data_IF_607983088182
#
_entry.id   IF_607983088182
#
_cell.length_a   1.000
_cell.length_b   1.000
_cell.length_c   1.000
_cell.angle_alpha   90.00
_cell.angle_beta   90.00
_cell.angle_gamma   90.00
#
_symmetry.space_group_name_H-M   'P 1'
#
loop_
_entity.id
_entity.type
_entity.pdbx_description
1 polymer ?
#
# COMPACT_ATOMS: atom_id res chain seq x y z
N UNK A 1 42.22 -37.13 -9.35
CA UNK A 1 41.27 -37.78 -10.37
C UNK A 1 40.55 -35.97 -9.46
N UNK A 2 40.53 -34.97 -10.34
CA UNK A 2 40.05 -33.36 -10.08
C UNK A 2 39.42 -33.64 -11.06
N UNK A 3 37.80 -33.48 -10.59
CA UNK A 3 36.68 -32.89 -12.05
C UNK A 3 35.71 -31.90 -11.47
N UNK A 4 36.57 -31.25 -12.58
CA UNK A 4 36.17 -29.48 -11.76
C UNK A 4 34.54 -29.45 -12.93
N UNK A 5 33.71 -28.74 -12.08
CA UNK A 5 32.66 -28.28 -12.54
C UNK A 5 32.53 -27.12 -13.24
N UNK A 6 32.47 -27.06 -14.71
CA UNK A 6 32.31 -25.74 -15.22
C UNK A 6 31.04 -24.59 -14.67
N UNK A 7 31.21 -23.98 -14.36
CA UNK A 7 30.50 -22.77 -14.30
C UNK A 7 30.16 -22.01 -15.38
N UNK A 8 28.85 -21.85 -16.25
CA UNK A 8 28.99 -21.40 -17.78
C UNK A 8 28.78 -19.94 -16.85
N UNK A 9 29.99 -19.47 -18.20
CA UNK A 9 30.09 -17.29 -18.56
C UNK A 9 28.58 -17.13 -18.89
N UNK A 10 28.48 -15.99 -17.92
CA UNK A 10 27.19 -15.14 -18.45
C UNK A 10 27.27 -14.68 -19.85
N UNK A 11 26.44 -15.19 -20.92
CA UNK A 11 26.38 -14.43 -21.92
C UNK A 11 25.32 -15.31 -22.98
N UNK A 12 24.50 -15.59 -22.70
CA UNK A 12 23.11 -15.98 -23.48
C UNK A 12 21.83 -15.79 -22.64
N UNK A 13 20.86 -15.00 -23.27
CA UNK A 13 19.35 -14.47 -22.85
C UNK A 13 18.66 -15.87 -22.40
N UNK A 14 18.55 -15.99 -21.72
CA UNK A 14 18.07 -16.88 -20.86
C UNK A 14 16.42 -16.88 -21.35
N UNK A 15 15.45 -17.79 -22.05
CA UNK A 15 14.07 -17.79 -22.47
C UNK A 15 13.20 -17.77 -21.30
N UNK A 16 13.86 -17.81 -19.76
CA UNK A 16 12.94 -17.97 -18.89
C UNK A 16 13.02 -16.49 -17.73
N UNK A 17 13.49 -15.41 -18.39
CA UNK A 17 12.98 -14.62 -17.73
C UNK A 17 11.74 -13.78 -18.23
N UNK A 18 10.61 -13.83 -16.77
CA UNK A 18 9.51 -13.92 -16.75
C UNK A 18 9.76 -11.89 -16.38
N UNK A 19 9.16 -11.07 -17.56
CA UNK A 19 9.66 -9.86 -17.74
C UNK A 19 8.41 -9.36 -17.00
N UNK A 20 8.89 -8.81 -15.43
CA UNK A 20 7.42 -7.83 -14.64
C UNK A 20 7.82 -6.36 -15.43
N UNK A 21 6.32 -5.87 -15.43
CA UNK A 21 6.31 -4.54 -16.20
C UNK A 21 7.15 -3.61 -15.59
N UNK A 22 8.42 -3.21 -15.41
CA UNK A 22 9.50 -2.32 -15.20
C UNK A 22 9.17 -0.48 -15.22
N UNK A 23 8.02 -0.55 -14.21
CA UNK A 23 8.11 0.83 -13.73
C UNK A 23 8.67 1.28 -12.47
N UNK A 24 10.39 1.95 -13.15
CA UNK A 24 11.05 2.24 -12.16
C UNK A 24 10.18 3.99 -11.66
N UNK A 25 8.92 4.06 -11.91
CA UNK A 25 8.61 5.50 -11.82
C UNK A 25 7.59 5.13 -10.69
N UNK A 26 7.45 3.95 -10.14
CA UNK A 26 6.56 3.89 -8.87
C UNK A 26 7.08 4.42 -7.41
N UNK A 27 8.26 4.69 -7.93
CA UNK A 27 9.13 4.60 -6.65
C UNK A 27 9.20 6.48 -6.26
N UNK A 28 8.57 7.02 -7.22
CA UNK A 28 7.43 8.79 -6.70
C UNK A 28 7.08 8.70 -6.12
N UNK A 29 7.01 9.61 -5.37
CA UNK A 29 5.68 10.09 -4.85
C UNK A 29 4.73 10.97 -6.01
N UNK A 30 3.35 10.52 -6.10
CA UNK A 30 2.43 11.15 -7.22
C UNK A 30 2.97 12.57 -6.50
N UNK A 31 2.85 12.71 -8.24
CA UNK A 31 2.99 14.70 -8.08
C UNK A 31 1.63 14.89 -7.36
N UNK A 32 1.52 15.67 -6.68
CA UNK A 32 0.43 16.26 -5.69
C UNK A 32 -0.14 17.20 -6.88
N UNK A 33 -1.41 17.50 -7.22
CA UNK A 33 -1.81 18.42 -8.06
C UNK A 33 -1.86 19.96 -7.74
N UNK A 34 -1.38 20.21 -6.50
CA UNK A 34 -1.32 21.49 -5.96
C UNK A 34 -0.39 22.95 -6.13
N UNK A 35 0.29 22.01 -7.21
CA UNK A 35 1.39 22.97 -7.48
C UNK A 35 1.27 23.55 -9.20
N UNK A 36 0.37 23.32 -10.25
CA UNK A 36 -0.40 23.89 -11.37
C UNK A 36 -1.81 24.19 -11.69
N UNK A 37 -2.20 24.79 -10.99
CA UNK A 37 -3.92 25.67 -11.45
C UNK A 37 -4.87 24.53 -12.11
N UNK A 38 -4.25 23.16 -12.21
CA UNK A 38 -5.51 22.41 -12.44
C UNK A 38 -6.11 21.59 -11.88
N UNK A 39 -7.75 21.50 -11.65
CA UNK A 39 -8.46 21.21 -10.75
C UNK A 39 -8.13 19.42 -10.78
N UNK A 40 -8.52 19.15 -9.72
CA UNK A 40 -8.16 17.49 -10.04
C UNK A 40 -9.67 16.69 -10.72
N UNK A 41 -9.08 15.44 -11.20
CA UNK A 41 -10.00 14.95 -12.09
C UNK A 41 -11.42 14.79 -11.10
N UNK A 42 -12.80 15.07 -11.85
CA UNK A 42 -14.06 14.69 -11.66
C UNK A 42 -14.19 16.06 -10.18
N UNK A 43 -13.72 16.79 -9.56
CA UNK A 43 -13.77 17.89 -8.74
C UNK A 43 -15.35 18.35 -9.16
N UNK A 44 -16.37 19.18 -8.26
CA UNK A 44 -17.44 19.29 -8.12
C UNK A 44 -17.20 20.73 -8.56
N UNK A 45 -18.27 21.13 -9.01
CA UNK A 45 -18.18 22.89 -9.17
C UNK A 45 -18.69 23.50 -7.90
N UNK A 46 -17.83 24.87 -7.81
CA UNK A 46 -18.35 25.66 -6.44
C UNK A 46 -17.19 25.50 -5.38
N UNK A 47 -16.22 24.19 -5.37
CA UNK A 47 -15.25 23.80 -4.72
C UNK A 47 -14.06 24.46 -5.50
N UNK A 48 -13.31 24.71 -4.73
CA UNK A 48 -11.47 25.10 -5.54
C UNK A 48 -10.85 23.97 -4.08
N UNK A 49 -9.46 23.07 -4.81
CA UNK A 49 -8.38 23.41 -4.56
C UNK A 49 -7.46 24.02 -4.14
N UNK A 50 -6.55 24.91 -3.07
CA UNK A 50 -5.71 25.59 -3.02
C UNK A 50 -3.85 24.47 -2.09
N UNK A 51 -3.13 25.12 -2.18
CA UNK A 51 -1.63 24.23 -1.06
C UNK A 51 -2.32 24.43 -0.03
N UNK A 52 -2.98 24.71 0.53
CA UNK A 52 -3.69 25.03 2.13
C UNK A 52 -4.62 24.55 2.59
N UNK A 53 -5.64 24.36 1.51
CA UNK A 53 -7.06 23.75 1.88
C UNK A 53 -7.48 23.37 0.34
N UNK A 54 -9.26 22.97 1.00
CA UNK A 54 -9.92 23.03 0.51
C UNK A 54 -11.14 24.07 0.55
N UNK A 55 -11.64 25.09 -0.80
CA UNK A 55 -12.51 25.92 -0.48
C UNK A 55 -13.84 25.58 -1.14
N UNK A 56 -15.15 26.15 -0.82
CA UNK A 56 -16.15 26.22 -1.17
C UNK A 56 -16.47 27.95 -1.33
N UNK A 57 -16.85 28.11 -2.89
CA UNK A 57 -17.58 28.77 -3.09
C UNK A 57 -19.11 29.70 -2.71
N UNK A 58 -19.34 30.61 -1.66
CA UNK A 58 -20.19 30.72 -1.50
C UNK A 58 -20.96 32.45 -1.67
N UNK A 59 -21.96 32.71 -1.61
CA UNK A 59 -22.73 33.89 -1.56
C UNK A 59 -22.21 34.89 -0.94
N UNK A 60 -21.52 35.71 -1.26
CA UNK A 60 -21.20 36.99 -0.51
C UNK A 60 -22.11 38.15 -0.41
N UNK A 61 -21.55 39.35 0.40
CA UNK A 61 -22.70 40.08 0.35
C UNK A 61 -22.99 41.17 -1.30
N UNK A 62 -22.16 41.18 -1.86
CA UNK A 62 -22.18 41.69 -3.37
C UNK A 62 -23.11 40.78 -4.80
N UNK A 63 -22.99 39.66 -3.72
CA UNK A 63 -23.72 38.60 -5.18
C UNK A 63 -22.53 38.16 -6.07
N UNK A 64 -21.42 38.36 -4.97
CA UNK A 64 -19.94 37.44 -6.00
C UNK A 64 -19.93 36.59 -5.24
N UNK A 65 -19.36 35.33 -4.91
CA UNK A 65 -18.88 34.25 -4.82
C UNK A 65 -17.59 34.53 -4.16
N UNK A 66 -17.38 34.14 -2.87
CA UNK A 66 -16.81 33.82 -2.13
C UNK A 66 -16.01 32.75 -1.67
N UNK A 67 -14.92 32.50 -1.32
CA UNK A 67 -13.84 31.23 -1.43
C UNK A 67 -13.97 31.21 0.18
N UNK A 68 -14.94 30.02 0.59
CA UNK A 68 -14.89 29.87 2.55
C UNK A 68 -13.77 28.80 2.57
N UNK A 69 -12.70 28.55 3.11
CA UNK A 69 -12.13 27.47 3.35
C UNK A 69 -12.83 26.46 4.33
N UNK A 70 -12.74 24.84 4.03
CA UNK A 70 -14.02 24.39 4.63
C UNK A 70 -12.79 23.29 5.41
N UNK A 71 -11.53 22.97 4.65
CA UNK A 71 -10.91 21.71 5.57
C UNK A 71 -9.34 22.27 4.61
N UNK A 72 -8.34 21.23 5.23
CA UNK A 72 -6.91 20.93 4.82
C UNK A 72 -7.00 20.37 3.52
N UNK A 73 -5.78 20.30 2.39
CA UNK A 73 -6.06 19.71 1.56
C UNK A 73 -6.70 17.91 1.45
N UNK A 74 -7.66 17.62 0.54
CA UNK A 74 -7.55 16.36 0.04
C UNK A 74 -8.02 16.02 -1.36
N UNK A 75 -8.41 14.55 -1.62
CA UNK A 75 -8.37 14.31 -2.91
C UNK A 75 -8.54 13.61 -3.09
N UNK A 76 -9.81 12.85 -3.95
CA UNK A 76 -10.22 11.93 -4.11
C UNK A 76 -9.88 11.29 -4.98
N UNK A 77 -9.22 10.00 -4.84
CA UNK A 77 -8.63 9.26 -6.13
C UNK A 77 -9.49 8.44 -7.49
N UNK A 78 -10.97 7.77 -6.85
CA UNK A 78 -11.66 7.34 -7.82
C UNK A 78 -13.00 7.05 -6.68
N UNK A 79 -13.65 6.01 -7.32
CA UNK A 79 -14.27 5.21 -6.58
C UNK A 79 -13.43 3.48 -6.28
N UNK A 80 -14.13 2.87 -5.29
CA UNK A 80 -13.86 1.89 -5.18
C UNK A 80 -14.99 1.00 -4.81
N UNK A 81 -14.94 -0.39 -4.97
CA UNK A 81 -16.07 -1.43 -4.82
C UNK A 81 -15.41 -3.01 -4.65
N UNK A 82 -16.09 -4.00 -3.97
CA UNK A 82 -15.62 -4.92 -3.86
C UNK A 82 -15.52 -5.85 -5.67
N UNK A 83 -15.11 -7.20 -5.52
CA UNK A 83 -15.21 -7.64 -6.89
C UNK A 83 -16.54 -7.95 -6.54
N UNK A 84 -17.16 -8.89 -6.29
CA UNK A 84 -18.52 -9.08 -5.76
C UNK A 84 -19.16 -7.93 -6.24
N UNK A 85 -19.28 -6.98 -6.19
CA UNK A 85 -20.22 -5.97 -6.90
C UNK A 85 -20.32 -5.01 -5.14
N UNK A 86 -20.34 -5.68 -4.37
CA UNK A 86 -20.54 -4.63 -2.88
C UNK A 86 -19.58 -3.83 -2.44
N UNK A 87 -19.48 -3.04 -1.12
CA UNK A 87 -18.20 -2.41 -0.59
C UNK A 87 -18.07 -1.15 -1.30
N UNK A 88 -18.98 -0.78 -1.70
CA UNK A 88 -18.87 0.67 -2.55
C UNK A 88 -18.25 1.74 -1.76
N UNK A 89 -17.61 3.04 -1.81
CA UNK A 89 -16.99 3.67 -1.52
C UNK A 89 -16.19 5.07 -2.16
N UNK A 90 -14.98 5.61 -1.61
CA UNK A 90 -14.38 6.52 -2.50
C UNK A 90 -13.05 6.16 -1.74
N UNK A 91 -11.84 6.06 -2.55
CA UNK A 91 -10.39 6.45 -2.22
C UNK A 91 -10.13 7.54 -2.17
N UNK A 92 -9.57 8.25 -1.17
CA UNK A 92 -9.25 9.47 -0.61
C UNK A 92 -7.38 9.28 -0.09
N UNK A 93 -7.41 10.82 -0.69
CA UNK A 93 -5.84 10.84 0.47
C UNK A 93 -6.09 12.46 0.80
N UNK A 94 -5.70 12.19 2.02
CA UNK A 94 -5.92 13.46 2.76
C UNK A 94 -4.63 13.93 3.44
N UNK A 95 -3.91 15.41 3.29
CA UNK A 95 -2.62 16.10 3.98
C UNK A 95 -2.88 15.86 5.42
N UNK A 96 -1.93 15.26 6.11
CA UNK A 96 -1.96 15.65 7.56
C UNK A 96 -0.55 17.06 7.97
N UNK A 97 -0.87 17.38 9.22
CA UNK A 97 -0.43 18.43 9.52
C UNK A 97 0.81 18.39 9.29
N UNK A 98 2.03 17.26 9.76
CA UNK A 98 3.18 17.00 8.88
C UNK A 98 3.40 17.55 7.50
N UNK A 99 2.60 17.57 6.72
CA UNK A 99 2.70 17.72 5.56
C UNK A 99 2.42 16.16 4.49
N UNK A 100 3.00 14.89 5.10
CA UNK A 100 2.11 13.68 4.90
C UNK A 100 1.34 13.47 4.69
N UNK A 101 1.06 12.37 2.70
CA UNK A 101 -0.09 12.03 2.82
C UNK A 101 -0.80 10.71 3.00
N UNK A 102 -1.74 10.61 3.51
CA UNK A 102 -2.26 9.23 4.00
C UNK A 102 -3.68 8.93 3.28
N UNK A 103 -3.23 7.53 2.30
CA UNK A 103 -4.97 7.03 1.43
C UNK A 103 -5.98 5.96 2.97
N UNK A 104 -7.22 6.37 2.49
CA UNK A 104 -7.80 5.72 3.10
C UNK A 104 -9.34 5.55 2.47
N UNK A 105 -10.16 4.03 2.70
CA UNK A 105 -11.26 4.06 1.79
C UNK A 105 -12.46 4.91 2.75
N UNK A 106 -13.01 6.10 2.20
CA UNK A 106 -14.09 6.36 3.15
C UNK A 106 -15.87 5.01 2.64
N UNK A 107 -16.26 4.65 3.45
CA UNK A 107 -17.62 3.86 2.83
C UNK A 107 -19.00 4.71 2.62
N UNK A 108 -19.29 4.75 1.44
CA UNK A 108 -20.48 5.34 0.61
C UNK A 108 -21.63 5.34 1.74
N UNK A 109 -21.96 4.35 3.03
CA UNK A 109 -22.63 4.02 3.96
C UNK A 109 -22.34 5.69 4.62
N UNK A 110 -21.43 5.53 4.95
CA UNK A 110 -20.68 6.69 6.28
C UNK A 110 -20.95 8.29 5.14
N UNK A 111 -20.22 7.96 3.94
CA UNK A 111 -21.09 9.22 3.28
C UNK A 111 -22.84 9.63 3.37
N UNK A 112 -23.62 8.32 3.11
CA UNK A 112 -24.83 8.57 3.06
C UNK A 112 -25.06 8.83 5.00
N UNK A 113 -25.04 8.69 5.56
CA UNK A 113 -25.04 8.60 7.32
C UNK A 113 -25.15 9.82 7.73
N UNK A 114 -23.94 11.10 7.07
CA UNK A 114 -23.86 12.14 7.69
C UNK A 114 -22.35 12.58 7.89
N UNK A 115 -21.97 14.24 8.37
CA UNK A 115 -20.78 14.47 7.91
C UNK A 115 -20.09 14.09 9.75
N UNK A 116 -20.34 13.72 10.48
CA UNK A 116 -19.82 13.12 11.57
C UNK A 116 -19.12 12.10 10.96
N UNK A 117 -19.61 11.00 10.90
CA UNK A 117 -19.48 9.78 9.92
C UNK A 117 -17.76 9.55 9.39
N UNK A 118 -17.89 11.03 8.56
CA UNK A 118 -16.94 11.30 7.66
C UNK A 118 -15.89 12.10 8.07
N UNK A 119 -15.68 13.09 9.00
CA UNK A 119 -15.13 13.77 9.64
C UNK A 119 -14.55 12.92 10.49
N UNK A 120 -14.54 12.29 11.18
CA UNK A 120 -14.10 11.35 12.41
C UNK A 120 -12.82 10.67 11.84
N UNK A 121 -13.41 9.93 10.95
CA UNK A 121 -12.07 8.90 10.42
C UNK A 121 -11.17 9.90 9.62
N UNK A 122 -11.69 10.70 9.04
CA UNK A 122 -10.44 11.76 8.28
C UNK A 122 -9.59 12.29 9.04
N UNK A 123 -10.23 12.62 10.51
CA UNK A 123 -9.90 13.28 11.47
C UNK A 123 -8.88 12.99 12.19
N UNK A 124 -8.55 11.45 12.38
CA UNK A 124 -7.95 10.70 12.94
C UNK A 124 -6.68 10.26 12.34
N UNK A 125 -6.62 10.54 10.88
CA UNK A 125 -5.39 10.66 10.01
C UNK A 125 -5.03 11.87 9.23
N UNK A 126 -5.47 12.97 10.32
CA UNK A 126 -5.04 14.02 10.35
C UNK A 126 -5.60 15.36 9.54
N UNK A 127 -6.90 15.36 8.78
CA UNK A 127 -7.43 16.01 8.00
C UNK A 127 -8.05 17.27 9.49
N UNK A 128 -7.89 18.39 8.82
CA UNK A 128 -8.24 19.40 9.43
C UNK A 128 -9.35 20.33 9.01
N UNK A 129 -10.64 20.19 9.71
CA UNK A 129 -12.13 21.04 9.49
C UNK A 129 -11.75 22.24 10.02
N UNK A 130 -12.54 22.97 9.28
CA UNK A 130 -12.24 24.36 9.72
C UNK A 130 -13.71 25.09 10.44
N UNK A 131 -13.79 25.84 11.31
CA UNK A 131 -14.68 26.24 12.10
C UNK A 131 -16.06 27.30 11.00
N UNK A 132 -15.62 27.31 9.95
CA UNK A 132 -16.43 28.13 9.17
C UNK A 132 -18.09 27.36 9.50
N UNK A 133 -18.97 27.95 9.08
CA UNK A 133 -20.50 27.56 9.36
C UNK A 133 -20.71 26.28 8.19
N UNK A 134 -21.31 25.25 8.35
CA UNK A 134 -20.99 24.22 8.15
C UNK A 134 -20.36 23.45 7.04
N UNK A 135 -19.16 23.71 7.44
CA UNK A 135 -17.75 23.43 7.30
C UNK A 135 -17.75 21.76 6.83
N UNK A 136 -18.28 20.97 8.08
CA UNK A 136 -18.35 19.61 7.70
C UNK A 136 -19.76 19.01 7.18
N UNK A 137 -20.58 19.64 6.80
CA UNK A 137 -21.90 19.94 5.82
C UNK A 137 -20.89 20.24 4.69
N UNK A 138 -20.54 20.90 4.20
CA UNK A 138 -19.73 21.02 3.28
C UNK A 138 -18.44 19.85 2.81
N UNK A 139 -17.79 19.26 3.46
CA UNK A 139 -16.44 18.00 3.35
C UNK A 139 -17.78 17.08 2.21
N UNK A 140 -18.77 16.84 3.54
CA UNK A 140 -20.05 15.52 2.92
C UNK A 140 -20.22 15.99 1.44
N UNK A 141 -20.77 17.04 1.29
CA UNK A 141 -21.39 17.26 -0.30
C UNK A 141 -20.50 17.50 -0.91
N UNK A 142 -19.01 17.76 -1.23
CA UNK A 142 -17.84 17.60 -1.93
C UNK A 142 -17.74 16.30 -2.13
N UNK A 143 -17.62 15.07 -1.04
CA UNK A 143 -16.77 13.98 -1.44
C UNK A 143 -18.19 13.33 -1.98
N UNK A 144 -19.03 13.50 -1.41
CA UNK A 144 -20.85 13.09 -2.44
C UNK A 144 -20.71 13.53 -3.79
N UNK A 145 -20.00 14.72 -4.42
CA UNK A 145 -20.50 15.10 -5.61
C UNK A 145 -19.34 14.85 -6.19
N UNK A 146 -17.76 14.49 -5.48
CA UNK A 146 -16.71 14.38 -6.62
C UNK A 146 -16.62 13.18 -6.94
N UNK A 147 -16.65 12.93 -8.31
CA UNK A 147 -16.61 11.76 -9.96
C UNK A 147 -15.18 11.83 -10.75
N UNK A 148 -14.27 11.43 -9.96
CA UNK A 148 -13.16 10.99 -10.50
C UNK A 148 -13.78 9.76 -11.83
N UNK A 149 -12.86 10.12 -12.66
CA UNK A 149 -13.42 8.82 -13.92
C UNK A 149 -12.58 7.00 -13.63
N UNK A 150 -11.28 7.40 -12.33
CA UNK A 150 -11.00 6.26 -11.75
C UNK A 150 -11.91 4.96 -11.05
N UNK A 151 -11.44 3.73 -11.24
CA UNK A 151 -12.83 2.90 -10.30
C UNK A 151 -11.48 2.07 -10.18
N UNK A 152 -11.68 1.90 -8.52
CA UNK A 152 -10.69 0.75 -7.80
C UNK A 152 -11.36 -0.54 -7.53
N UNK A 153 -10.63 -1.70 -7.83
CA UNK A 153 -11.37 -3.06 -7.28
C UNK A 153 -10.61 -2.95 -5.91
N UNK A 154 -11.20 -3.22 -4.68
CA UNK A 154 -10.77 -3.80 -3.33
C UNK A 154 -10.03 -4.79 -2.85
N UNK A 155 -9.43 -5.12 -2.33
CA UNK A 155 -8.98 -6.36 -1.89
C UNK A 155 -8.63 -6.60 -0.58
N UNK A 156 -8.61 -7.80 -0.12
CA UNK A 156 -8.58 -8.15 1.41
C UNK A 156 -7.86 -9.06 1.85
N UNK A 157 -6.98 -8.95 0.78
CA UNK A 157 -5.47 -9.99 1.35
C UNK A 157 -3.81 -9.25 0.62
N UNK A 158 -3.20 -9.30 1.16
CA UNK A 158 -1.74 -9.40 0.77
C UNK A 158 -1.56 -10.20 -1.08
N UNK A 159 -0.64 -9.79 -1.35
CA UNK A 159 0.19 -10.72 -2.56
C UNK A 159 -0.76 -10.24 -4.06
N UNK A 160 -0.56 -11.29 -4.78
CA UNK A 160 -1.33 -10.79 -5.91
C UNK A 160 -2.67 -10.65 -6.05
N UNK A 161 -3.09 -9.86 -6.55
CA UNK A 161 -4.10 -9.26 -7.23
C UNK A 161 -5.33 -10.44 -7.56
N UNK A 162 -4.62 -10.73 -8.78
CA UNK A 162 -5.22 -11.97 -9.83
C UNK A 162 -4.12 -13.01 -10.08
N UNK A 163 -4.49 -13.84 -11.22
CA UNK A 163 -4.07 -14.89 -11.66
C UNK A 163 -3.45 -14.29 -12.68
N UNK A 164 -3.05 -12.90 -13.66
CA UNK A 164 -2.74 -12.37 -14.77
C UNK A 164 -2.12 -11.71 -13.94
N UNK A 165 -1.33 -11.06 -12.50
CA UNK A 165 -0.29 -10.67 -11.96
C UNK A 165 0.01 -9.78 -11.64
N UNK A 166 -1.39 -8.89 -12.33
CA UNK A 166 -1.50 -7.24 -12.39
C UNK A 166 -1.23 -6.49 -12.01
N UNK A 167 -1.57 -6.77 -10.33
CA UNK A 167 -0.90 -5.87 -9.67
C UNK A 167 -0.67 -6.98 -8.26
N UNK A 168 0.06 -6.54 -7.22
CA UNK A 168 0.88 -7.02 -5.90
C UNK A 168 0.68 -6.36 -5.10
N UNK A 169 -0.22 -6.45 -4.07
CA UNK A 169 -0.12 -5.64 -2.77
C UNK A 169 0.38 -5.70 -1.67
N UNK A 170 1.12 -5.07 -1.04
CA UNK A 170 2.07 -4.83 0.40
C UNK A 170 1.33 -4.46 1.75
N UNK A 171 1.65 -5.52 2.26
CA UNK A 171 1.26 -4.95 4.04
C UNK A 171 1.01 -3.69 4.81
N UNK A 172 2.16 -2.74 4.16
CA UNK A 172 2.01 -0.98 4.32
C UNK A 172 1.04 -0.40 3.27
N UNK A 173 -0.05 -1.26 2.61
CA UNK A 173 -1.41 -0.37 1.64
C UNK A 173 -0.48 -0.06 0.03
N UNK A 174 0.59 -0.36 -0.01
CA UNK A 174 1.31 -0.20 -1.25
C UNK A 174 0.87 -1.45 -2.38
N UNK A 175 0.60 -0.81 -3.56
CA UNK A 175 0.41 -1.72 -4.31
C UNK A 175 1.40 -1.45 -5.66
N UNK A 176 1.89 -2.65 -6.92
CA UNK A 176 2.66 -2.74 -7.00
C UNK A 176 2.31 -3.15 -8.68
N UNK A 177 2.31 -2.55 -9.94
CA UNK A 177 1.22 -3.09 -11.06
C UNK A 177 0.71 -1.56 -11.35
N UNK A 178 -0.19 -2.05 -12.20
CA UNK A 178 -0.85 -0.84 -13.09
C UNK A 178 -2.25 -1.19 -12.77
N UNK A 179 -2.95 -2.55 -12.02
CA UNK A 179 -4.42 -2.70 -12.23
C UNK A 179 -4.92 -1.48 -10.75
N UNK A 180 -6.13 -0.99 -11.04
CA UNK A 180 -6.18 0.08 -9.99
C UNK A 180 -7.05 -0.73 -8.83
N UNK A 181 -6.49 -0.73 -7.96
CA UNK A 181 -6.40 -1.90 -6.47
C UNK A 181 -6.43 -0.98 -5.65
N UNK A 182 -7.64 -1.03 -4.76
CA UNK A 182 -6.86 -0.33 -3.22
C UNK A 182 -6.81 -1.66 -2.26
N UNK A 183 -5.97 -2.04 -1.33
CA UNK A 183 -6.35 -2.68 0.14
C UNK A 183 -7.32 -2.28 0.83
N UNK A 184 -8.14 -3.17 1.33
CA UNK A 184 -9.19 -2.52 2.47
C UNK A 184 -7.90 -2.79 3.49
N UNK A 185 -7.93 -1.62 4.22
CA UNK A 185 -6.30 -1.81 5.25
C UNK A 185 -7.18 -2.21 6.70
N UNK A 186 -7.00 -3.92 6.82
CA UNK A 186 -7.67 -4.56 7.98
C UNK A 186 -5.78 -4.37 8.41
N UNK A 187 -6.22 -3.82 10.29
CA UNK A 187 -5.45 -3.69 10.71
C UNK A 187 -5.09 -5.58 11.44
N UNK A 188 -4.15 -5.91 10.22
CA UNK A 188 -3.42 -6.82 10.63
C UNK A 188 -2.19 -7.17 10.94
N UNK A 189 -1.93 -7.39 12.25
CA UNK A 189 -0.31 -6.95 12.94
C UNK A 189 0.80 -7.62 11.62
N UNK A 190 0.56 -8.17 10.65
CA UNK A 190 1.50 -8.98 9.48
C UNK A 190 1.67 -7.50 9.02
N UNK A 191 0.80 -7.29 8.78
CA UNK A 191 0.44 -6.21 7.78
C UNK A 191 1.49 -5.03 8.23
N UNK A 192 1.09 -4.53 9.87
CA UNK A 192 1.94 -3.55 9.99
C UNK A 192 3.13 -3.49 10.29
N UNK A 193 3.69 -4.73 10.31
CA UNK A 193 5.08 -5.56 10.92
C UNK A 193 5.72 -5.08 9.12
N UNK A 194 5.18 -5.54 8.05
CA UNK A 194 5.54 -4.98 6.80
C UNK A 194 5.82 -3.69 6.04
N UNK A 195 6.73 -2.97 6.72
CA UNK A 195 7.13 -1.79 6.24
C UNK A 195 8.64 -1.25 6.47
N UNK A 196 9.39 -0.68 5.28
CA UNK A 196 10.82 -0.49 5.06
C UNK A 196 11.18 0.39 5.96
N UNK A 197 12.36 0.64 6.24
CA UNK A 197 13.41 0.76 7.30
C UNK A 197 15.33 1.27 6.40
N UNK A 198 15.48 2.34 6.18
CA UNK A 198 17.06 2.66 6.10
C UNK A 198 16.48 2.68 4.27
N UNK A 199 17.73 2.14 3.29
CA UNK A 199 17.36 2.34 2.42
C UNK A 199 17.90 1.13 1.48
N UNK A 200 17.53 1.19 0.63
CA UNK A 200 17.23 -0.45 -0.32
C UNK A 200 18.76 -0.41 -0.39
N UNK A 201 19.97 0.66 -0.60
CA UNK A 201 21.25 0.57 -0.93
C UNK A 201 22.44 0.03 0.74
N UNK A 202 21.67 0.55 1.58
CA UNK A 202 22.22 0.14 3.05
C UNK A 202 21.95 -1.14 3.18
N UNK A 203 20.59 -1.86 3.06
CA UNK A 203 20.31 -2.92 3.17
C UNK A 203 21.15 -4.13 2.30
N UNK A 204 21.26 -3.17 0.90
CA UNK A 204 22.12 -4.58 0.16
C UNK A 204 23.64 -4.35 0.69
N UNK A 205 24.29 -3.68 1.02
CA UNK A 205 25.63 -3.54 1.36
C UNK A 205 25.43 -4.04 2.75
N UNK A 206 24.84 -3.91 3.78
CA UNK A 206 24.83 -4.46 5.04
C UNK A 206 24.13 -5.96 5.33
N UNK A 207 23.14 -5.92 4.77
CA UNK A 207 22.97 -7.57 4.75
C UNK A 207 22.45 -8.40 3.80
N UNK A 208 22.52 -7.83 2.42
CA UNK A 208 22.46 -8.84 1.39
C UNK A 208 24.06 -9.47 1.18
N UNK A 209 25.21 -8.14 0.70
CA UNK A 209 26.59 -8.76 0.57
C UNK A 209 27.28 -9.54 1.54
N UNK A 210 27.16 -9.58 3.27
CA UNK A 210 27.38 -10.61 3.60
C UNK A 210 27.12 -11.91 3.76
N UNK A 211 25.70 -11.94 3.10
CA UNK A 211 25.29 -13.64 2.68
C UNK A 211 25.93 -14.51 1.56
N UNK A 212 26.84 -13.59 0.69
CA UNK A 212 27.26 -13.93 -0.08
C UNK A 212 28.79 -15.02 0.32
N UNK A 213 28.87 -16.46 -0.33
CA UNK A 213 29.66 -17.77 0.24
C UNK A 213 28.78 -18.57 1.18
N UNK A 214 27.77 -17.46 2.20
CA UNK A 214 27.07 -18.42 3.13
C UNK A 214 25.87 -19.59 2.39
N UNK A 215 25.86 -20.72 1.78
CA UNK A 215 25.04 -21.27 1.55
C UNK A 215 23.36 -21.35 2.62
N UNK A 216 23.61 -20.77 3.68
CA UNK A 216 22.23 -21.19 4.19
C UNK A 216 21.80 -19.73 4.50
N UNK A 217 22.38 -18.53 4.40
CA UNK A 217 22.10 -17.27 4.34
C UNK A 217 21.65 -17.23 2.89
N UNK A 218 22.23 -17.56 1.85
CA UNK A 218 21.44 -17.57 0.36
C UNK A 218 19.85 -18.38 0.14
N UNK A 219 20.36 -19.35 1.01
CA UNK A 219 19.17 -20.47 0.90
C UNK A 219 17.86 -19.27 1.37
N UNK A 220 18.26 -18.38 2.95
CA UNK A 220 17.11 -17.81 3.50
C UNK A 220 16.57 -16.89 2.91
N UNK A 221 17.58 -16.11 2.22
CA UNK A 221 16.94 -14.96 1.50
C UNK A 221 16.32 -15.27 0.28
N UNK A 222 16.62 -16.55 -0.33
CA UNK A 222 15.97 -17.04 -1.79
C UNK A 222 14.54 -17.52 -1.07
N UNK A 223 14.27 -18.48 -0.39
CA UNK A 223 13.16 -18.51 0.38
C UNK A 223 12.35 -17.17 0.29
N UNK A 224 12.75 -16.33 1.41
CA UNK A 224 11.78 -15.30 1.44
C UNK A 224 11.13 -14.67 -0.13
N UNK A 225 12.46 -14.74 -0.91
CA UNK A 225 11.67 -13.94 -1.69
C UNK A 225 10.55 -15.02 -2.62
N UNK A 226 10.80 -16.26 -2.59
CA UNK A 226 10.26 -17.32 -3.15
C UNK A 226 8.35 -17.37 -3.11
N UNK A 227 8.25 -16.84 -2.66
CA UNK A 227 6.34 -16.58 -2.08
C UNK A 227 5.85 -16.24 -3.42
N UNK A 228 5.72 -14.66 -3.42
CA UNK A 228 5.61 -14.31 -5.07
C UNK A 228 5.94 -14.93 -5.75
N UNK A 229 6.97 -15.30 -6.12
CA UNK A 229 7.31 -16.51 -7.72
C UNK A 229 6.46 -17.63 -7.48
N UNK A 230 5.99 -17.96 -6.42
CA UNK A 230 5.30 -19.11 -6.61
C UNK A 230 4.37 -19.67 -7.30
N UNK A 231 3.01 -18.82 -7.11
CA UNK A 231 1.86 -18.37 -7.87
C UNK A 231 2.36 -17.71 -9.55
N UNK A 232 3.25 -16.74 -9.58
CA UNK A 232 4.09 -16.98 -11.26
C UNK A 232 4.35 -18.45 -11.79
N UNK A 233 5.07 -19.47 -11.15
CA UNK A 233 5.30 -20.59 -11.43
C UNK A 233 4.15 -21.76 -11.25
N UNK A 234 2.82 -21.46 -10.92
CA UNK A 234 1.95 -22.01 -10.77
C UNK A 234 2.49 -23.35 -10.15
N UNK A 235 2.89 -23.12 -8.87
CA UNK A 235 4.09 -24.00 -8.29
C UNK A 235 3.26 -24.03 -6.47
N UNK A 236 2.87 -24.98 -5.73
CA UNK A 236 2.39 -24.53 -4.37
C UNK A 236 4.17 -24.37 -3.43
N UNK A 237 3.66 -23.36 -2.28
CA UNK A 237 4.43 -23.66 -1.52
C UNK A 237 4.71 -24.09 -0.41
N UNK A 238 5.92 -24.00 0.20
CA UNK A 238 5.99 -24.64 1.13
C UNK A 238 7.12 -24.30 2.79
N UNK A 239 6.82 -24.53 3.91
CA UNK A 239 8.19 -23.96 4.49
C UNK A 239 9.26 -25.30 5.31
N UNK A 240 10.21 -24.37 5.41
CA UNK A 240 11.53 -24.90 5.94
C UNK A 240 11.76 -24.79 7.39
N UNK A 241 12.35 -26.02 7.93
CA UNK A 241 12.38 -26.43 9.55
C UNK A 241 13.99 -26.04 9.61
N UNK A 242 14.32 -24.93 10.55
CA UNK A 242 16.38 -24.99 10.23
C UNK A 242 16.61 -26.09 11.90
N UNK A 243 16.73 -27.20 11.83
CA UNK A 243 17.49 -27.99 12.90
C UNK A 243 18.36 -28.15 13.18
N UNK A 244 19.03 -27.38 14.33
CA UNK A 244 20.38 -27.65 14.89
C UNK A 244 20.53 -27.18 16.50
N UNK A 245 21.91 -27.20 17.05
CA UNK A 245 21.73 -27.14 18.02
C UNK A 245 22.01 -25.66 18.42
N UNK A 246 21.33 -24.81 19.67
CA UNK A 246 21.40 -23.74 20.13
C UNK A 246 22.45 -23.10 19.53
N UNK A 247 22.35 -22.09 19.43
CA UNK A 247 23.51 -20.93 19.14
C UNK A 247 24.74 -21.04 17.68
N UNK A 248 23.81 -22.17 16.92
CA UNK A 248 24.24 -22.23 15.36
C UNK A 248 23.64 -21.03 14.62
N UNK A 249 23.25 -20.01 14.73
CA UNK A 249 22.66 -18.90 13.56
C UNK A 249 21.07 -19.02 13.24
N UNK A 250 20.20 -20.51 13.91
CA UNK A 250 18.80 -20.10 12.83
C UNK A 250 17.95 -18.97 13.12
N UNK A 251 18.06 -18.22 14.23
CA UNK A 251 17.45 -17.36 14.71
C UNK A 251 18.07 -16.11 14.01
N UNK A 252 19.18 -15.90 13.43
CA UNK A 252 19.96 -15.17 12.31
C UNK A 252 19.37 -15.52 11.13
N UNK A 253 18.81 -16.48 10.88
CA UNK A 253 18.77 -16.62 9.35
C UNK A 253 17.12 -16.53 9.38
N UNK A 254 16.52 -16.53 10.42
CA UNK A 254 14.85 -16.10 10.15
C UNK A 254 14.80 -14.47 10.05
N UNK A 255 15.63 -13.82 11.46
CA UNK A 255 15.72 -12.10 10.65
C UNK A 255 16.04 -11.96 9.68
N UNK A 256 17.41 -12.45 8.86
CA UNK A 256 17.49 -12.46 7.54
C UNK A 256 16.60 -12.42 6.74
N UNK A 257 15.48 -13.64 6.62
CA UNK A 257 14.92 -13.73 5.84
C UNK A 257 13.23 -12.35 5.99
N UNK A 258 13.13 -12.48 7.46
CA UNK A 258 12.36 -11.15 7.85
C UNK A 258 12.51 -10.14 6.96
N UNK A 259 13.92 -9.71 6.93
CA UNK A 259 14.31 -8.30 6.64
C UNK A 259 14.06 -7.80 5.13
N UNK A 260 13.59 -8.99 4.33
CA UNK A 260 13.11 -8.60 2.82
C UNK A 260 11.70 -8.39 2.87
N UNK A 261 10.47 -8.56 3.80
CA UNK A 261 9.25 -8.14 3.87
C UNK A 261 9.09 -6.98 4.47
N UNK A 262 9.58 -7.27 5.67
CA UNK A 262 9.58 -5.79 7.03
C UNK A 262 10.39 -5.72 8.27
N UNK A 263 9.79 -5.31 9.21
CA UNK A 263 10.62 -5.41 10.74
C UNK A 263 11.01 -6.58 11.37
N UNK A 264 11.81 -6.93 11.81
CA UNK A 264 11.65 -8.22 13.25
C UNK A 264 10.39 -8.67 13.37
N UNK A 265 9.60 -7.74 13.68
CA UNK A 265 8.12 -8.21 14.21
C UNK A 265 7.47 -9.12 13.04
N UNK A 266 7.94 -9.27 11.81
CA UNK A 266 7.35 -9.83 10.90
C UNK A 266 6.95 -11.06 11.55
N UNK A 267 8.02 -11.97 12.09
CA UNK A 267 8.47 -13.24 12.74
C UNK A 267 7.07 -13.27 13.77
N UNK A 268 6.72 -14.24 13.49
CA UNK A 268 6.00 -15.25 14.51
C UNK A 268 6.17 -16.08 15.38
N UNK A 269 5.60 -16.44 16.39
CA UNK A 269 5.86 -17.64 17.28
C UNK A 269 4.99 -18.59 16.97
N UNK A 270 5.71 -19.74 17.17
CA UNK A 270 4.58 -20.66 17.21
C UNK A 270 3.32 -21.19 18.59
N UNK A 271 3.70 -20.32 18.89
CA UNK A 271 2.89 -20.27 20.66
C UNK A 271 1.67 -19.29 20.09
N UNK A 272 0.86 -19.46 18.96
CA UNK A 272 -0.21 -18.75 18.84
C UNK A 272 -1.49 -19.75 18.80
N UNK A 273 -2.65 -19.45 18.97
CA UNK A 273 -3.81 -20.49 19.17
C UNK A 273 -3.86 -20.61 17.23
N UNK A 274 -4.50 -21.87 17.39
CA UNK A 274 -4.58 -22.77 15.87
C UNK A 274 -5.23 -22.18 14.99
N UNK A 275 -6.20 -21.16 15.13
CA UNK A 275 -6.68 -20.55 14.47
C UNK A 275 -6.39 -19.28 13.72
N UNK A 276 -5.14 -18.74 14.81
CA UNK A 276 -4.53 -17.80 14.10
C UNK A 276 -3.80 -17.99 13.14
N UNK A 277 -2.75 -18.91 13.22
CA UNK A 277 -1.45 -19.57 11.75
C UNK A 277 -2.47 -20.15 10.52
N UNK A 278 -3.98 -20.68 11.06
CA UNK A 278 -4.75 -21.03 10.30
C UNK A 278 -4.83 -20.08 8.71
N UNK A 279 -5.62 -18.86 9.68
CA UNK A 279 -5.83 -17.75 8.96
C UNK A 279 -4.66 -17.09 8.37
N UNK A 280 -3.77 -17.41 8.82
CA UNK A 280 -2.65 -16.37 8.19
C UNK A 280 -2.00 -17.07 6.77
N UNK A 281 -2.14 -18.45 7.04
CA UNK A 281 -1.76 -19.12 5.83
C UNK A 281 -2.37 -19.19 4.75
N UNK A 282 -3.55 -18.46 4.54
CA UNK A 282 -4.69 -18.77 3.77
C UNK A 282 -5.23 -17.20 3.49
N UNK A 283 -4.15 -16.33 3.57
CA UNK A 283 -4.23 -14.71 2.98
C UNK A 283 -2.67 -14.47 2.00
N UNK A 284 -2.11 -15.43 1.88
CA UNK A 284 -0.95 -15.20 1.13
C UNK A 284 -0.40 -16.12 0.31
#
# INVERSE_FOLDING_TARGET
MTKHTNFPTPGTESENVVTFPNNSDALHPEEHPASDGHMPDGMPDGFLLRDDGIYQLRPGDDEDLEPVKICSPLIVKGQCRRPSGGGWGRVVEIQNPDGGWHELILEARDISAGPAKIVTPLSDRGLMVTNAAKAAQSVKELLNAWQPAARYDRVNHLGWVDGEFSAFTLGDGRVIGDALVVPDHGANHVAAAMHAKGTLEEWRATVAAPCSGNPLMIFALSLAFSGPLLSVLGREGGGFHLRGDTSKGKSTLQRLAASVWGAPEFMQDWRTTDNVLCRENLAA
#
